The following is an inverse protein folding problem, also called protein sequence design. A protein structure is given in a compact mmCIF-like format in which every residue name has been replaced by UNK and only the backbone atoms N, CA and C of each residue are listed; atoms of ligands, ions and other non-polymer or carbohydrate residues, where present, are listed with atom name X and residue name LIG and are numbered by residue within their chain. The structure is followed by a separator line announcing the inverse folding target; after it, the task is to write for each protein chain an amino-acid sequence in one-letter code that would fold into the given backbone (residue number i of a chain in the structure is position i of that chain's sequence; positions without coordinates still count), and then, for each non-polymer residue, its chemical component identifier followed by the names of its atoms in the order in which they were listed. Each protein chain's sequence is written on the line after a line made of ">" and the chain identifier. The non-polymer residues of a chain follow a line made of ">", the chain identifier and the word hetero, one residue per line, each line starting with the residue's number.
data_IF_753161579415
#
_entry.id   IF_753161579415
#
_cell.length_a   1.000
_cell.length_b   1.000
_cell.length_c   1.000
_cell.angle_alpha   90.00
_cell.angle_beta   90.00
_cell.angle_gamma   90.00
#
_symmetry.space_group_name_H-M   'P 1'
#
loop_
_entity.id
_entity.type
_entity.pdbx_description
1 polymer ?
#
# COMPACT_ATOMS: atom_id res chain seq x y z
N UNK A 1 -3.22 4.04 36.50
CA UNK A 1 -2.75 2.55 36.05
C UNK A 1 -3.16 1.09 37.20
N UNK A 2 -2.89 1.41 38.22
CA UNK A 2 -3.47 0.65 39.40
C UNK A 2 -4.98 0.32 39.20
N UNK A 3 -5.88 1.63 39.26
CA UNK A 3 -6.66 1.50 39.50
C UNK A 3 -7.95 1.17 37.77
N UNK A 4 -7.20 1.50 36.79
CA UNK A 4 -7.84 0.39 35.24
C UNK A 4 -7.74 -0.85 35.36
N UNK A 5 -6.52 -1.56 36.14
CA UNK A 5 -6.58 -2.67 36.05
C UNK A 5 -7.70 -3.85 36.87
N UNK A 6 -8.07 -2.61 38.06
CA UNK A 6 -8.91 -3.35 38.82
C UNK A 6 -10.18 -3.26 38.28
N UNK A 7 -10.09 -2.36 37.62
CA UNK A 7 -11.62 -2.45 36.95
C UNK A 7 -12.01 -3.42 35.41
N UNK A 8 -10.89 -3.98 35.36
CA UNK A 8 -10.98 -5.11 33.91
C UNK A 8 -11.04 -6.41 34.79
N UNK A 9 -10.37 -6.24 36.03
CA UNK A 9 -10.26 -7.88 36.44
C UNK A 9 -11.32 -8.35 36.98
N UNK A 10 -12.42 -6.99 37.52
CA UNK A 10 -13.73 -7.26 37.71
C UNK A 10 -14.94 -7.64 36.56
N UNK A 11 -14.06 -6.76 35.28
CA UNK A 11 -15.21 -7.20 34.45
C UNK A 11 -14.86 -8.64 33.92
N UNK A 12 -13.99 -9.48 34.07
CA UNK A 12 -13.76 -10.33 33.63
C UNK A 12 -14.63 -11.75 34.09
N UNK A 13 -14.06 -10.74 35.60
CA UNK A 13 -15.27 -11.94 36.69
C UNK A 13 -16.21 -12.14 36.30
N UNK A 14 -16.74 -11.08 36.24
CA UNK A 14 -18.36 -10.39 35.91
C UNK A 14 -18.70 -11.42 34.96
N UNK A 15 -18.06 -10.96 33.41
CA UNK A 15 -18.30 -11.78 32.49
C UNK A 15 -17.56 -13.32 32.56
N UNK A 16 -17.14 -13.48 33.22
CA UNK A 16 -17.25 -15.13 33.76
C UNK A 16 -18.17 -16.36 34.63
N UNK A 17 -18.74 -15.13 35.22
CA UNK A 17 -19.93 -15.33 36.62
C UNK A 17 -21.33 -15.88 34.78
N UNK A 18 -21.32 -14.63 34.58
CA UNK A 18 -22.20 -14.52 33.18
C UNK A 18 -22.68 -15.57 32.61
N UNK A 19 -21.34 -16.15 31.82
CA UNK A 19 -20.78 -17.40 30.89
C UNK A 19 -20.78 -18.42 32.03
N UNK A 20 -20.87 -18.74 33.25
CA UNK A 20 -20.89 -19.63 33.86
C UNK A 20 -22.80 -19.96 34.11
N UNK A 21 -23.32 -18.93 34.48
CA UNK A 21 -24.24 -19.23 34.60
C UNK A 21 -25.54 -19.03 32.95
N UNK A 22 -24.72 -18.31 31.97
CA UNK A 22 -25.44 -18.97 30.40
C UNK A 22 -25.15 -20.46 30.26
N UNK A 23 -23.89 -20.57 30.18
CA UNK A 23 -23.73 -22.19 30.09
C UNK A 23 -24.43 -23.62 31.16
N UNK A 24 -24.50 -22.78 31.44
CA UNK A 24 -25.41 -23.81 32.99
C UNK A 24 -27.00 -23.82 32.16
N UNK A 25 -27.06 -22.43 32.18
CA UNK A 25 -28.50 -22.56 31.26
C UNK A 25 -29.14 -23.40 29.99
N UNK A 26 -27.66 -23.28 29.60
CA UNK A 26 -27.65 -23.75 28.16
C UNK A 26 -27.50 -25.58 28.47
N UNK A 27 -26.93 -26.08 29.62
CA UNK A 27 -26.81 -27.11 29.77
C UNK A 27 -28.23 -28.30 30.52
N UNK A 28 -29.22 -27.36 31.11
CA UNK A 28 -29.86 -27.94 32.18
C UNK A 28 -31.08 -27.70 30.82
N UNK A 29 -31.48 -26.72 29.75
CA UNK A 29 -33.03 -27.00 28.87
C UNK A 29 -32.93 -28.38 27.91
N UNK A 30 -33.53 -28.66 27.40
CA UNK A 30 -34.29 -30.00 26.77
C UNK A 30 -34.02 -29.96 25.15
N UNK A 31 -33.45 -29.10 25.12
CA UNK A 31 -32.95 -28.81 23.17
C UNK A 31 -31.70 -29.29 22.80
N UNK A 32 -31.35 -30.88 22.33
CA UNK A 32 -30.13 -30.85 21.88
C UNK A 32 -29.18 -30.03 21.21
N UNK A 33 -29.39 -29.28 20.60
CA UNK A 33 -29.02 -28.41 19.69
C UNK A 33 -28.03 -27.51 21.05
N UNK A 34 -29.01 -26.75 21.68
CA UNK A 34 -28.37 -25.90 22.85
C UNK A 34 -26.75 -26.67 23.45
N UNK A 35 -27.09 -27.62 23.96
CA UNK A 35 -26.19 -28.96 24.66
C UNK A 35 -25.10 -29.13 23.45
N UNK A 36 -25.19 -29.17 22.42
CA UNK A 36 -24.09 -29.83 21.07
C UNK A 36 -23.43 -28.61 21.23
N UNK A 37 -24.71 -27.16 20.95
CA UNK A 37 -23.44 -26.38 21.44
C UNK A 37 -22.64 -25.39 21.87
N UNK A 38 -23.26 -26.14 23.47
CA UNK A 38 -22.29 -26.00 24.46
C UNK A 38 -20.83 -26.71 24.28
N UNK A 39 -21.06 -28.18 24.58
CA UNK A 39 -20.37 -29.23 24.18
C UNK A 39 -18.91 -28.80 23.61
N UNK A 40 -19.57 -28.36 21.58
CA UNK A 40 -18.69 -27.49 21.12
C UNK A 40 -17.49 -26.53 21.71
N UNK A 41 -18.18 -25.63 22.49
CA UNK A 41 -17.57 -24.10 22.85
C UNK A 41 -16.72 -25.02 24.34
N UNK A 42 -17.32 -25.64 24.95
CA UNK A 42 -16.02 -25.82 25.46
C UNK A 42 -15.10 -27.39 25.46
N UNK A 43 -15.58 -27.80 24.35
CA UNK A 43 -14.20 -28.68 23.72
C UNK A 43 -13.43 -27.61 23.02
N UNK A 44 -13.99 -26.67 22.11
CA UNK A 44 -12.67 -25.23 21.53
C UNK A 44 -11.90 -24.98 22.77
N UNK A 45 -12.96 -24.34 23.59
CA UNK A 45 -12.05 -23.50 24.69
C UNK A 45 -10.87 -24.58 25.66
N UNK A 46 -11.25 -25.66 25.62
CA UNK A 46 -10.51 -26.67 26.21
C UNK A 46 -9.55 -27.23 25.25
N UNK A 47 -9.45 -27.48 24.32
CA UNK A 47 -8.66 -27.45 23.14
C UNK A 47 -7.95 -26.55 22.99
N UNK A 48 -8.39 -25.13 22.76
CA UNK A 48 -7.30 -24.25 22.41
C UNK A 48 -6.87 -23.18 23.70
N UNK A 49 -6.99 -24.20 24.84
CA UNK A 49 -6.48 -22.83 26.13
C UNK A 49 -5.75 -22.91 26.80
N UNK A 50 -4.37 -22.95 25.72
CA UNK A 50 -3.21 -23.22 25.55
C UNK A 50 -2.70 -22.51 23.89
N UNK A 51 -3.58 -22.37 23.33
CA UNK A 51 -2.97 -22.25 21.58
C UNK A 51 -4.18 -20.88 20.82
N UNK A 52 -3.70 -20.52 20.15
CA UNK A 52 -4.74 -19.72 19.07
C UNK A 52 -5.62 -20.43 18.71
N UNK A 53 -6.65 -19.60 18.17
CA UNK A 53 -7.80 -20.70 17.56
C UNK A 53 -7.61 -20.50 16.56
N UNK A 54 -7.78 -21.99 15.85
CA UNK A 54 -7.18 -22.42 14.29
C UNK A 54 -6.09 -21.91 13.99
N UNK A 55 -5.45 -22.29 14.89
CA UNK A 55 -3.57 -21.11 13.90
C UNK A 55 -2.95 -22.82 15.05
N UNK A 56 -1.77 -23.55 14.20
CA UNK A 56 -0.61 -23.87 14.81
C UNK A 56 0.05 -23.79 15.70
N UNK A 57 0.42 -24.79 16.67
CA UNK A 57 1.43 -23.43 18.02
C UNK A 57 2.93 -23.21 17.20
N UNK A 58 3.81 -22.70 17.37
CA UNK A 58 4.90 -22.49 16.99
C UNK A 58 5.85 -21.80 18.23
N UNK A 59 6.00 -22.92 18.91
CA UNK A 59 6.94 -22.71 20.17
C UNK A 59 8.48 -22.13 19.90
N UNK A 60 8.87 -22.94 18.84
CA UNK A 60 10.30 -22.43 18.56
C UNK A 60 10.50 -20.85 17.60
N UNK A 61 9.25 -20.36 17.44
CA UNK A 61 9.27 -18.80 16.80
C UNK A 61 9.24 -17.54 17.89
N UNK A 62 10.24 -16.80 17.99
CA UNK A 62 10.20 -15.69 18.92
C UNK A 62 8.75 -14.92 18.53
N UNK A 63 8.52 -14.12 19.85
CA UNK A 63 7.66 -13.23 19.58
C UNK A 63 6.56 -12.51 20.83
N UNK A 64 5.74 -11.93 20.94
CA UNK A 64 4.86 -11.22 21.86
C UNK A 64 3.63 -12.33 22.47
N UNK A 65 3.99 -12.57 23.82
CA UNK A 65 3.31 -13.90 24.41
C UNK A 65 1.50 -13.44 23.66
N UNK A 66 0.75 -14.39 23.23
CA UNK A 66 -0.21 -13.92 22.73
C UNK A 66 -1.41 -14.64 23.82
N UNK A 67 -2.43 -14.07 24.16
CA UNK A 67 -3.21 -15.06 25.24
C UNK A 67 -4.14 -15.84 24.27
N UNK A 68 -4.64 -16.68 25.57
CA UNK A 68 -5.30 -18.31 24.77
C UNK A 68 -6.61 -17.86 23.95
N UNK A 69 -6.61 -18.60 23.23
CA UNK A 69 -8.03 -18.43 22.27
C UNK A 69 -7.73 -17.31 21.18
N UNK A 70 -7.29 -16.04 21.23
CA UNK A 70 -7.42 -14.54 20.80
C UNK A 70 -5.94 -14.00 20.26
N UNK A 71 -4.87 -14.90 20.83
CA UNK A 71 -3.16 -14.89 20.32
C UNK A 71 -3.23 -13.55 20.39
N UNK A 72 -2.55 -12.65 20.04
CA UNK A 72 -2.21 -11.25 19.56
C UNK A 72 -3.40 -10.35 19.43
N UNK A 73 -4.54 -10.60 19.08
CA UNK A 73 -5.48 -9.56 18.83
C UNK A 73 -6.02 -8.37 19.43
N UNK A 74 -5.49 -9.13 20.78
CA UNK A 74 -5.49 -7.67 21.68
C UNK A 74 -4.82 -6.93 21.34
N UNK A 75 -3.68 -6.86 21.58
CA UNK A 75 -2.24 -6.35 20.92
C UNK A 75 -2.42 -5.01 19.84
N UNK A 76 -2.73 -5.83 18.52
CA UNK A 76 -3.19 -5.11 17.55
C UNK A 76 -4.20 -4.14 17.89
N UNK A 77 -5.39 -4.40 18.29
CA UNK A 77 -6.33 -3.77 17.77
C UNK A 77 -6.39 -2.64 19.39
N UNK A 78 -5.33 -2.82 19.90
CA UNK A 78 -5.62 -1.77 20.99
C UNK A 78 -4.11 -0.63 20.62
N UNK A 79 -3.08 -1.32 19.69
CA UNK A 79 -2.54 -0.64 19.38
C UNK A 79 -2.61 0.73 18.29
N UNK A 80 -3.00 2.15 18.81
CA UNK A 80 -3.12 3.28 17.69
C UNK A 80 -2.37 2.91 16.79
N UNK A 81 -3.14 3.12 15.00
CA UNK A 81 -2.13 2.88 13.97
C UNK A 81 -1.01 3.97 14.00
N UNK A 82 -1.10 4.90 14.48
CA UNK A 82 0.20 6.11 14.50
C UNK A 82 1.26 5.46 15.07
N UNK A 83 0.99 4.69 16.08
CA UNK A 83 2.22 3.58 16.82
C UNK A 83 2.51 2.28 16.42
N UNK A 84 2.01 1.93 15.02
CA UNK A 84 2.12 0.56 14.87
C UNK A 84 4.02 0.34 14.37
N UNK A 85 4.31 1.73 14.14
CA UNK A 85 5.91 1.11 13.18
C UNK A 85 6.77 1.25 14.50
N UNK A 86 6.90 1.58 15.34
CA UNK A 86 7.56 1.58 16.74
C UNK A 86 7.33 0.66 17.47
N UNK A 87 5.53 0.20 16.91
CA UNK A 87 5.21 -1.23 18.16
C UNK A 87 6.67 -2.54 17.38
N UNK A 88 6.30 -2.17 16.20
CA UNK A 88 7.54 -3.40 15.22
C UNK A 88 9.03 -3.28 15.89
N UNK A 89 9.69 -1.79 15.62
CA UNK A 89 10.59 -1.53 16.24
C UNK A 89 10.95 -1.95 17.92
N UNK A 90 9.85 -2.28 18.87
CA UNK A 90 10.15 -2.75 19.83
C UNK A 90 10.09 -4.00 19.88
N UNK A 91 9.44 -4.74 18.79
CA UNK A 91 9.39 -6.30 19.01
C UNK A 91 11.08 -6.55 18.22
N UNK A 92 11.07 -5.66 17.14
CA UNK A 92 12.58 -6.61 16.67
C UNK A 92 13.78 -5.90 17.71
N UNK A 93 13.39 -5.42 18.56
CA UNK A 93 14.74 -4.85 19.56
C UNK A 93 14.32 -5.75 20.89
N UNK A 94 13.62 -6.54 21.32
CA UNK A 94 13.51 -7.46 21.87
C UNK A 94 13.34 -8.91 21.52
N UNK A 95 13.13 -9.60 19.86
CA UNK A 95 13.25 -10.54 20.02
C UNK A 95 14.21 -10.91 18.72
N UNK A 96 14.55 -9.82 18.46
CA UNK A 96 15.80 -10.00 16.86
C UNK A 96 15.21 -10.00 15.74
N UNK A 97 15.75 -10.43 14.83
CA UNK A 97 15.55 -10.19 13.55
C UNK A 97 14.34 -10.63 12.98
N UNK A 98 13.37 -11.50 13.84
CA UNK A 98 12.21 -12.33 13.15
C UNK A 98 11.28 -12.50 14.87
N UNK A 99 10.09 -12.09 14.57
CA UNK A 99 9.06 -12.26 15.39
C UNK A 99 7.94 -13.36 14.64
N UNK A 100 7.13 -13.76 15.66
CA UNK A 100 5.56 -13.99 15.24
C UNK A 100 4.54 -13.38 15.62
N UNK A 101 3.73 -13.12 15.40
CA UNK A 101 2.45 -13.17 16.07
C UNK A 101 1.14 -13.76 15.22
N UNK A 102 0.71 -14.39 15.75
CA UNK A 102 -1.06 -15.19 15.40
C UNK A 102 -2.30 -14.25 16.07
N UNK A 103 -3.30 -14.57 14.74
CA UNK A 103 -4.45 -14.07 15.32
C UNK A 103 -5.76 -14.80 14.67
N UNK A 104 -6.83 -15.48 15.43
CA UNK A 104 -7.99 -16.06 15.01
C UNK A 104 -8.25 -15.64 13.11
N UNK A 105 -8.25 -16.58 12.69
CA UNK A 105 -9.23 -16.49 11.17
C UNK A 105 -7.82 -15.53 10.32
N UNK A 106 -7.24 -14.74 10.84
CA UNK A 106 -5.84 -14.09 9.76
C UNK A 106 -5.13 -15.01 9.74
N UNK A 107 -4.44 -16.14 10.78
CA UNK A 107 -3.27 -17.25 10.71
C UNK A 107 -2.50 -16.22 11.51
N UNK A 108 -0.76 -16.90 11.33
CA UNK A 108 0.33 -16.87 11.71
C UNK A 108 0.96 -15.57 11.00
N UNK A 109 1.58 -14.58 11.07
CA UNK A 109 2.47 -13.78 10.87
C UNK A 109 3.79 -13.38 10.62
N UNK A 110 4.70 -13.98 10.26
CA UNK A 110 6.06 -14.73 10.64
C UNK A 110 7.08 -12.97 9.89
N UNK A 111 7.07 -12.09 11.17
CA UNK A 111 7.71 -10.76 10.88
C UNK A 111 9.55 -11.07 10.73
N UNK A 112 9.73 -10.14 9.55
CA UNK A 112 11.54 -10.16 8.97
C UNK A 112 11.92 -9.00 9.01
N UNK A 113 13.66 -8.36 9.60
CA UNK A 113 13.87 -7.40 8.92
C UNK A 113 15.30 -7.84 7.61
N UNK A 114 15.24 -9.44 7.34
CA UNK A 114 16.27 -9.95 6.68
C UNK A 114 16.43 -9.95 5.43
N UNK A 115 17.64 -9.27 4.57
CA UNK A 115 17.36 -8.80 3.38
C UNK A 115 17.61 -10.47 2.69
N UNK A 116 18.23 -11.22 3.57
CA UNK A 116 18.56 -12.74 2.52
C UNK A 116 17.12 -13.34 2.51
N UNK A 117 16.75 -13.15 3.69
CA UNK A 117 14.89 -13.97 3.70
C UNK A 117 13.75 -13.01 2.69
N UNK A 118 14.25 -11.23 3.04
CA UNK A 118 13.14 -11.26 1.16
C UNK A 118 13.57 -10.96 -0.01
N UNK A 119 15.18 -11.49 -0.06
CA UNK A 119 15.31 -11.75 -1.40
C UNK A 119 15.25 -13.02 -2.03
N UNK A 120 14.66 -14.07 -0.79
CA UNK A 120 14.17 -15.48 -0.96
C UNK A 120 12.94 -15.33 -1.50
N UNK A 121 12.27 -14.59 -0.40
CA UNK A 121 10.65 -14.59 -1.03
C UNK A 121 9.91 -13.80 -1.95
N UNK A 122 10.97 -12.56 -2.11
CA UNK A 122 10.57 -11.90 -3.48
C UNK A 122 11.21 -12.01 -4.78
N UNK A 123 12.36 -12.81 -4.87
CA UNK A 123 13.04 -13.08 -6.08
C UNK A 123 13.14 -15.01 -5.84
N UNK A 124 13.76 -15.46 -5.60
CA UNK A 124 13.87 -16.79 -5.57
C UNK A 124 13.15 -17.49 -5.67
N UNK A 125 12.02 -17.92 -4.33
CA UNK A 125 11.07 -18.40 -4.50
C UNK A 125 9.76 -17.85 -4.56
N UNK A 126 9.77 -16.97 -5.41
CA UNK A 126 8.61 -15.91 -5.17
C UNK A 126 7.62 -16.19 -5.91
N UNK A 127 7.32 -17.20 -6.73
CA UNK A 127 5.72 -18.22 -6.85
C UNK A 127 5.10 -18.79 -5.82
N UNK A 128 5.85 -19.10 -4.68
CA UNK A 128 5.56 -19.54 -3.35
C UNK A 128 4.96 -18.87 -2.54
N UNK A 129 4.87 -17.02 -2.61
CA UNK A 129 4.69 -16.55 -1.71
C UNK A 129 3.54 -15.13 -2.80
N UNK A 130 2.33 -15.30 -1.98
CA UNK A 130 1.38 -14.72 -3.17
C UNK A 130 0.91 -13.36 -2.11
N UNK A 131 -0.11 -12.68 -2.61
CA UNK A 131 -0.92 -11.10 -1.53
C UNK A 131 -2.01 -12.45 -0.81
N UNK A 132 -2.58 -12.47 -1.72
CA UNK A 132 -3.37 -13.82 -0.64
C UNK A 132 -4.90 -12.92 -0.11
N UNK A 133 -5.77 -13.54 -0.68
CA UNK A 133 -7.35 -13.50 -0.50
C UNK A 133 -7.82 -12.12 0.55
N UNK A 134 -7.20 -12.03 1.80
CA UNK A 134 -7.02 -11.29 2.76
C UNK A 134 -7.16 -9.75 2.16
N UNK A 135 -5.69 -9.46 1.35
CA UNK A 135 -5.33 -8.64 0.79
C UNK A 135 -5.82 -7.55 -0.04
N UNK A 136 -6.38 -9.05 -1.25
CA UNK A 136 -7.06 -8.55 -2.92
C UNK A 136 -8.48 -8.26 -1.80
N UNK A 137 -9.26 -8.77 -0.77
CA UNK A 137 -10.86 -8.43 -0.86
C UNK A 137 -10.41 -7.30 -0.33
N UNK A 138 -9.42 -6.86 0.95
CA UNK A 138 -9.30 -5.07 1.87
C UNK A 138 -9.46 -4.58 0.65
N UNK A 139 -8.26 -4.47 -0.74
CA UNK A 139 -8.14 -3.61 -1.82
C UNK A 139 -9.05 -3.77 -3.21
N UNK A 140 -10.05 -4.75 -2.93
CA UNK A 140 -11.24 -5.29 -4.21
C UNK A 140 -11.80 -3.70 -4.31
N UNK A 141 -12.37 -2.80 -3.79
CA UNK A 141 -13.01 -1.69 -3.37
C UNK A 141 -12.38 -0.66 -4.55
N UNK A 142 -11.35 -0.82 -4.43
CA UNK A 142 -10.35 0.27 -4.92
C UNK A 142 -9.66 -0.08 -5.78
N UNK A 143 -9.05 -1.15 -6.22
CA UNK A 143 -8.18 -1.78 -7.15
C UNK A 143 -9.02 -2.55 -8.09
N UNK A 144 -9.79 -2.86 -7.19
CA UNK A 144 -10.76 -4.26 -8.30
C UNK A 144 -9.98 -5.95 -8.38
N UNK A 145 -9.59 -6.07 -9.77
CA UNK A 145 -8.76 -7.31 -10.07
C UNK A 145 -7.31 -6.80 -10.62
N UNK A 146 -7.11 -5.06 -10.44
CA UNK A 146 -5.83 -4.91 -10.79
C UNK A 146 -4.51 -5.23 -10.50
N UNK A 147 -3.37 -4.65 -10.68
CA UNK A 147 -2.47 -5.26 -10.20
C UNK A 147 -1.82 -5.42 -8.80
N UNK A 148 -2.04 -4.78 -7.97
CA UNK A 148 -2.44 -4.72 -6.43
C UNK A 148 -2.97 -5.89 -6.06
N UNK A 149 -4.12 -6.37 -6.45
CA UNK A 149 -5.38 -7.73 -6.25
C UNK A 149 -5.09 -8.54 -7.09
N UNK A 150 -3.96 -8.59 -7.81
CA UNK A 150 -3.72 -9.68 -8.39
C UNK A 150 -2.96 -10.47 -7.94
N UNK A 151 -2.73 -12.20 -8.18
CA UNK A 151 -1.52 -13.03 -8.05
C UNK A 151 -1.51 -13.99 -9.40
N UNK A 152 0.06 -14.87 -9.20
CA UNK A 152 -0.18 -15.66 -10.18
C UNK A 152 -0.18 -15.51 -11.93
N UNK A 153 -0.33 -16.32 -12.49
CA UNK A 153 -0.13 -15.78 -13.69
C UNK A 153 -1.24 -14.40 -14.37
N UNK A 154 -2.51 -13.83 -13.57
CA UNK A 154 -2.87 -12.70 -14.12
C UNK A 154 -2.22 -11.93 -13.48
N UNK A 155 -1.48 -11.78 -12.21
CA UNK A 155 -0.51 -10.66 -12.08
C UNK A 155 1.14 -10.56 -12.79
N UNK A 156 1.36 -11.71 -13.29
CA UNK A 156 2.15 -11.76 -14.56
C UNK A 156 1.88 -11.11 -15.89
N UNK A 157 0.90 -11.93 -16.29
CA UNK A 157 0.23 -10.65 -17.65
C UNK A 157 -0.46 -9.31 -17.08
N UNK A 158 -0.54 -8.79 -16.31
CA UNK A 158 -0.54 -7.53 -16.06
C UNK A 158 1.02 -6.77 -15.41
N UNK A 159 1.82 -7.27 -15.14
CA UNK A 159 3.24 -7.06 -14.85
C UNK A 159 3.97 -6.66 -16.43
N UNK A 160 3.60 -7.93 -17.42
CA UNK A 160 4.29 -7.60 -18.34
C UNK A 160 3.75 -6.86 -19.46
N UNK A 161 2.68 -6.52 -19.02
CA UNK A 161 1.70 -5.01 -20.29
C UNK A 161 2.40 -3.86 -19.30
N UNK A 162 2.05 -3.86 -17.95
CA UNK A 162 2.75 -2.96 -17.05
C UNK A 162 4.29 -2.31 -17.85
N UNK A 163 4.89 -3.08 -17.79
CA UNK A 163 6.45 -3.09 -18.33
C UNK A 163 6.75 -2.41 -20.08
N UNK A 164 5.52 -2.26 -20.34
CA UNK A 164 6.12 -1.81 -21.80
C UNK A 164 5.94 0.29 -22.00
N UNK A 165 5.62 0.30 -21.32
CA UNK A 165 5.33 1.78 -20.41
C UNK A 165 6.48 2.42 -19.81
N UNK A 166 7.07 1.55 -19.14
CA UNK A 166 8.29 2.25 -18.07
C UNK A 166 9.29 1.55 -18.97
N UNK A 167 9.74 2.15 -20.21
CA UNK A 167 11.28 1.78 -20.85
C UNK A 167 11.97 2.84 -21.00
N UNK A 168 13.34 3.13 -21.38
CA UNK A 168 13.99 4.13 -21.45
C UNK A 168 13.22 4.87 -22.81
N UNK A 169 12.85 4.40 -23.95
CA UNK A 169 12.36 5.08 -25.13
C UNK A 169 10.96 5.47 -24.53
N UNK A 170 9.97 5.51 -23.58
CA UNK A 170 8.97 5.67 -23.56
C UNK A 170 9.48 7.26 -22.76
N UNK A 171 10.21 7.15 -21.59
CA UNK A 171 11.14 7.97 -20.72
C UNK A 171 11.55 9.28 -21.36
N UNK A 172 11.99 9.05 -22.73
CA UNK A 172 12.87 10.46 -23.53
C UNK A 172 11.93 11.23 -24.24
N UNK A 173 10.57 9.84 -24.45
CA UNK A 173 9.99 10.24 -25.93
C UNK A 173 8.76 11.48 -25.00
N UNK A 174 7.97 10.89 -23.98
CA UNK A 174 6.91 11.55 -23.37
C UNK A 174 7.02 12.00 -21.96
N UNK A 175 7.41 10.77 -21.09
CA UNK A 175 7.46 11.40 -19.72
C UNK A 175 8.17 12.13 -19.16
N UNK A 176 9.54 12.47 -19.50
CA UNK A 176 10.46 13.49 -19.03
C UNK A 176 9.80 15.12 -19.21
N UNK A 177 9.31 14.93 -20.61
CA UNK A 177 8.44 16.41 -21.05
C UNK A 177 7.71 16.51 -20.02
N UNK A 178 6.76 15.71 -20.28
CA UNK A 178 5.59 15.46 -18.96
C UNK A 178 5.72 16.41 -17.59
N UNK A 179 6.87 15.78 -16.92
CA UNK A 179 7.24 16.02 -15.25
C UNK A 179 8.04 17.71 -15.50
N UNK A 180 8.66 17.69 -16.42
CA UNK A 180 9.40 18.91 -16.87
C UNK A 180 8.38 20.65 -16.45
N UNK A 181 7.05 19.68 -17.78
CA UNK A 181 6.22 20.68 -17.64
C UNK A 181 5.67 21.25 -16.69
N UNK A 182 5.05 20.01 -15.77
CA UNK A 182 4.14 20.18 -14.18
C UNK A 182 5.12 20.55 -13.47
N UNK A 183 6.47 20.11 -13.39
CA UNK A 183 7.26 20.74 -12.34
C UNK A 183 7.03 22.20 -12.68
N UNK A 184 7.58 23.12 -13.55
CA UNK A 184 7.43 24.16 -13.79
C UNK A 184 6.02 24.86 -13.37
N UNK A 185 5.13 24.30 -13.85
CA UNK A 185 3.77 24.85 -13.25
C UNK A 185 3.90 24.91 -11.40
N UNK A 186 4.43 23.91 -10.78
CA UNK A 186 4.20 23.96 -9.56
C UNK A 186 5.31 24.72 -9.09
N UNK A 187 6.43 25.00 -9.60
CA UNK A 187 7.52 26.36 -9.16
C UNK A 187 6.61 27.46 -9.34
N UNK A 188 6.07 27.99 -10.51
CA UNK A 188 5.21 29.30 -11.40
C UNK A 188 4.08 29.10 -9.83
N UNK A 189 3.87 28.34 -9.05
CA UNK A 189 3.05 28.31 -8.26
C UNK A 189 3.21 28.51 -6.64
N UNK A 190 4.70 28.00 -6.37
CA UNK A 190 5.77 28.31 -5.80
C UNK A 190 6.23 30.06 -6.05
N UNK A 191 6.13 30.24 -6.81
CA UNK A 191 6.62 32.01 -7.17
C UNK A 191 5.66 32.54 -6.31
N UNK A 192 5.07 32.40 -6.93
CA UNK A 192 3.20 33.73 -6.23
C UNK A 192 3.47 33.91 -4.52
N UNK A 193 4.14 33.17 -3.93
CA UNK A 193 4.50 33.14 -1.97
C UNK A 193 6.00 33.71 -2.09
N UNK A 194 6.87 33.68 -2.55
CA UNK A 194 8.39 33.23 -2.83
C UNK A 194 8.82 34.18 -1.66
N UNK A 195 8.24 35.55 -1.51
CA UNK A 195 8.48 37.02 -1.37
C UNK A 195 7.25 37.16 -0.06
N UNK A 196 6.20 36.58 -0.14
CA UNK A 196 4.90 37.21 0.83
C UNK A 196 5.04 37.03 2.18
N UNK A 197 6.39 35.90 2.19
CA UNK A 197 5.86 34.80 4.18
C UNK A 197 5.29 34.08 4.07
N UNK A 198 4.09 33.67 3.40
CA UNK A 198 3.56 32.80 3.75
C UNK A 198 3.41 31.47 3.77
N UNK A 199 2.76 30.42 4.50
CA UNK A 199 3.64 29.33 4.42
C UNK A 199 2.42 28.43 3.42
N UNK A 200 3.39 27.40 2.60
CA UNK A 200 2.31 26.80 1.90
C UNK A 200 2.86 25.40 2.14
N UNK A 201 1.59 24.53 2.08
CA UNK A 201 1.52 22.73 2.62
C UNK A 201 2.25 22.45 0.73
N UNK A 202 3.57 22.04 0.75
CA UNK A 202 4.12 21.27 0.04
C UNK A 202 4.29 19.65 -0.06
N UNK A 203 3.19 18.73 0.64
CA UNK A 203 2.50 17.91 0.88
C UNK A 203 1.05 18.32 -0.28
N UNK A 204 0.41 18.66 -0.19
CA UNK A 204 -0.69 19.46 -0.89
C UNK A 204 -0.60 19.31 -2.00
N UNK A 205 0.70 20.22 -2.34
CA UNK A 205 1.13 20.96 -3.73
C UNK A 205 1.93 19.26 -4.87
N UNK A 206 2.85 18.61 -4.05
CA UNK A 206 3.44 17.17 -4.48
C UNK A 206 1.74 16.21 -4.65
N UNK A 207 0.93 16.44 -3.97
CA UNK A 207 -0.09 15.28 -4.41
C UNK A 207 -0.62 15.92 -5.83
N UNK A 208 -1.03 17.45 -5.94
CA UNK A 208 -0.97 17.80 -7.12
C UNK A 208 -0.77 17.41 -8.31
N UNK A 209 0.65 17.77 -8.06
CA UNK A 209 2.28 17.76 -9.23
C UNK A 209 1.99 16.35 -9.82
N UNK A 210 1.69 15.01 -8.57
CA UNK A 210 1.62 14.02 -8.80
C UNK A 210 0.69 13.31 -9.94
N UNK A 211 -0.57 13.52 -9.41
CA UNK A 211 -1.90 13.28 -9.73
C UNK A 211 -2.01 14.09 -11.41
N UNK A 212 -1.61 14.96 -11.75
CA UNK A 212 -1.38 15.47 -12.71
C UNK A 212 -0.67 14.70 -14.03
N UNK A 213 0.84 14.81 -13.27
CA UNK A 213 2.12 13.96 -13.89
C UNK A 213 1.24 12.38 -14.60
N UNK A 214 1.41 11.46 -13.62
CA UNK A 214 1.25 10.56 -13.78
C UNK A 214 -0.48 10.35 -14.40
N UNK A 215 -1.70 11.21 -14.18
CA UNK A 215 -2.62 11.16 -14.72
C UNK A 215 -2.32 11.35 -16.42
N UNK A 216 -1.34 12.57 -16.73
CA UNK A 216 -1.24 12.29 -18.21
C UNK A 216 -0.52 11.26 -19.27
N UNK A 217 0.19 10.79 -18.26
CA UNK A 217 1.93 9.98 -18.72
C UNK A 217 0.68 8.31 -18.74
N UNK A 218 -0.35 7.96 -17.76
CA UNK A 218 -0.69 6.85 -17.62
C UNK A 218 -1.96 6.73 -18.48
N UNK A 219 -3.03 8.25 -18.63
CA UNK A 219 -3.95 8.06 -19.37
C UNK A 219 -4.14 9.20 -20.19
N UNK A 220 -3.47 10.14 -20.40
CA UNK A 220 -3.79 11.42 -20.96
C UNK A 220 -5.11 11.82 -20.48
N UNK A 221 -4.80 12.03 -19.09
CA UNK A 221 -5.85 12.90 -18.18
C UNK A 221 -5.46 13.68 -17.65
N UNK A 222 -5.92 15.33 -17.65
CA UNK A 222 -5.61 16.21 -17.44
C UNK A 222 -6.36 16.71 -16.19
N UNK A 223 -6.09 17.22 -14.61
CA UNK A 223 -6.86 17.10 -13.79
C UNK A 223 -6.99 18.84 -13.51
N UNK A 224 -6.51 19.77 -14.30
CA UNK A 224 -5.93 21.26 -13.89
C UNK A 224 -5.92 21.24 -11.90
N UNK A 225 -5.36 20.22 -11.23
CA UNK A 225 -5.26 20.33 -9.53
C UNK A 225 -3.76 21.26 -9.54
N UNK A 226 -3.02 21.54 -10.28
CA UNK A 226 -1.86 22.36 -9.90
C UNK A 226 -2.27 24.00 -10.06
N UNK A 227 -3.57 24.06 -10.81
CA UNK A 227 -3.97 26.24 -10.64
C UNK A 227 -4.24 26.54 -9.34
N UNK A 228 -5.06 25.57 -8.80
CA UNK A 228 -5.28 25.89 -7.49
C UNK A 228 -5.34 24.71 -6.68
N UNK A 229 -4.17 24.50 -5.75
CA UNK A 229 -3.92 23.24 -5.19
C UNK A 229 -4.82 23.26 -4.16
N UNK A 230 -5.42 24.34 -3.61
CA UNK A 230 -6.13 25.06 -2.28
C UNK A 230 -7.66 24.04 -2.44
N UNK A 231 -8.25 23.99 -3.87
CA UNK A 231 -9.31 23.17 -4.41
C UNK A 231 -9.14 21.49 -4.28
N UNK A 232 -10.24 20.79 -3.49
CA UNK A 232 -9.96 19.17 -3.92
C UNK A 232 -10.50 18.69 -5.28
N UNK A 233 -10.46 18.15 -5.73
CA UNK A 233 -10.59 17.30 -6.98
C UNK A 233 -11.41 16.63 -6.14
N UNK A 234 -13.06 16.25 -6.84
CA UNK A 234 -13.95 14.97 -6.77
C UNK A 234 -13.45 13.62 -6.32
N UNK A 235 -12.92 13.05 -6.90
CA UNK A 235 -12.27 12.40 -7.25
C UNK A 235 -11.32 11.84 -6.55
N UNK A 236 -10.31 13.06 -6.44
CA UNK A 236 -8.87 12.99 -5.49
C UNK A 236 -9.42 12.70 -3.98
N UNK A 237 -10.64 13.59 -3.16
CA UNK A 237 -10.83 13.50 -2.02
C UNK A 237 -11.70 12.33 -1.70
N UNK A 238 -12.78 11.53 -2.69
CA UNK A 238 -13.20 10.52 -2.59
C UNK A 238 -12.41 8.95 -2.26
N UNK A 239 -11.19 9.02 -3.29
CA UNK A 239 -10.09 8.62 -3.48
C UNK A 239 -9.52 8.05 -1.90
N UNK A 240 -9.02 9.05 -1.82
CA UNK A 240 -8.27 9.71 -0.15
C UNK A 240 -9.20 9.24 0.90
N UNK A 241 -10.29 9.36 0.92
CA UNK A 241 -11.32 8.90 1.88
C UNK A 241 -11.67 7.56 1.55
N UNK A 242 -11.94 7.01 0.53
CA UNK A 242 -11.71 5.18 0.31
C UNK A 242 -10.40 5.01 0.93
N UNK A 243 -9.48 5.30 0.29
CA UNK A 243 -7.79 4.70 0.47
C UNK A 243 -7.43 4.73 2.02
N UNK A 244 -7.78 5.66 2.67
CA UNK A 244 -7.81 5.73 4.29
C UNK A 244 -8.93 4.42 5.02
N UNK A 245 -10.05 4.70 4.36
CA UNK A 245 -10.81 3.75 5.19
C UNK A 245 -10.86 2.11 4.77
N UNK A 246 -10.25 1.90 3.82
CA UNK A 246 -9.42 0.65 3.33
C UNK A 246 -8.11 0.31 4.25
N UNK A 247 -7.31 1.64 4.39
CA UNK A 247 -5.89 1.28 5.24
C UNK A 247 -6.14 0.84 6.35
N UNK A 248 -7.61 1.46 6.95
CA UNK A 248 -7.98 0.73 8.73
C UNK A 248 -8.45 -0.67 8.52
N UNK A 249 -8.67 -1.46 7.20
CA UNK A 249 -8.91 -3.52 7.91
C UNK A 249 -8.01 -4.04 8.11
N UNK A 250 -6.31 -3.28 7.41
CA UNK A 250 -5.61 -4.05 7.59
C UNK A 250 -4.53 -4.06 8.93
N UNK A 251 -5.18 -3.04 9.94
CA UNK A 251 -5.21 -3.26 11.39
C UNK A 251 -6.30 -4.04 12.10
N UNK A 252 -8.01 -4.19 11.40
CA UNK A 252 -8.59 -4.78 12.17
C UNK A 252 -9.03 -6.00 11.77
N UNK A 253 -8.61 -7.26 12.50
CA UNK A 253 -8.85 -8.51 12.14
C UNK A 253 -9.97 -8.84 11.90
N UNK A 254 -11.03 -8.29 12.50
CA UNK A 254 -12.92 -8.21 12.49
C UNK A 254 -13.30 -7.01 11.57
N UNK A 255 -12.62 -6.70 10.16
CA UNK A 255 -12.67 -5.27 9.74
C UNK A 255 -14.44 -5.57 9.11
N UNK A 256 -15.22 -6.98 8.86
CA UNK A 256 -16.07 -7.07 7.92
C UNK A 256 -17.17 -6.98 9.37
N UNK A 257 -17.24 -7.45 10.78
CA UNK A 257 -18.20 -6.72 11.96
C UNK A 257 -17.75 -5.24 12.19
N UNK A 258 -16.87 -4.49 11.82
CA UNK A 258 -16.44 -3.22 12.41
C UNK A 258 -17.04 -2.18 11.44
N UNK A 259 -17.30 -2.75 10.21
CA UNK A 259 -17.80 -1.56 8.98
C UNK A 259 -19.31 -1.92 8.66
N UNK A 260 -20.21 -3.36 9.26
CA UNK A 260 -21.11 -3.25 9.31
C UNK A 260 -21.95 -2.85 10.51
N UNK A 261 -21.03 -2.68 11.50
CA UNK A 261 -22.04 -2.13 12.64
C UNK A 261 -21.41 -0.14 12.85
N UNK A 262 -20.52 0.11 12.15
CA UNK A 262 -20.43 1.67 11.62
C UNK A 262 -21.20 2.29 10.84
N UNK A 263 -21.54 1.47 10.00
CA UNK A 263 -21.86 1.89 8.65
C UNK A 263 -21.16 2.36 7.70
N UNK A 264 -19.56 1.69 7.70
CA UNK A 264 -18.72 2.19 6.76
C UNK A 264 -18.70 1.67 5.68
N UNK A 265 -19.69 0.44 5.28
CA UNK A 265 -19.81 -0.21 4.00
C UNK A 265 -20.47 0.58 3.02
N UNK A 266 -21.81 1.90 3.75
CA UNK A 266 -22.31 2.56 2.64
C UNK A 266 -21.49 3.47 2.21
N UNK A 267 -20.40 4.43 3.23
CA UNK A 267 -19.45 5.58 2.62
C UNK A 267 -18.30 4.76 1.95
N UNK A 268 -17.69 3.64 1.63
CA UNK A 268 -17.17 2.99 1.09
C UNK A 268 -17.03 2.48 -0.48
N UNK A 269 -18.88 2.34 -0.11
CA UNK A 269 -19.71 2.03 -2.10
C UNK A 269 -19.84 3.31 -2.43
N UNK A 270 -19.93 4.25 -1.65
CA UNK A 270 -20.45 5.52 -2.08
C UNK A 270 -18.99 6.35 -2.69
N UNK A 271 -18.01 6.23 -2.20
CA UNK A 271 -17.17 6.66 -2.97
C UNK A 271 -16.05 5.87 -3.85
N UNK A 272 -16.51 4.52 -3.71
CA UNK A 272 -15.92 3.59 -4.57
C UNK A 272 -16.91 3.92 -5.97
N UNK A 273 -18.02 4.42 -6.14
CA UNK A 273 -18.68 5.08 -7.19
C UNK A 273 -18.46 5.76 -8.15
N UNK A 274 -17.81 6.94 -7.07
CA UNK A 274 -17.21 8.11 -7.73
C UNK A 274 -16.37 7.97 -8.12
N UNK A 275 -14.96 6.94 -7.64
CA UNK A 275 -14.12 6.18 -8.11
C UNK A 275 -14.13 5.71 -9.80
N UNK A 276 -15.18 4.27 -9.39
CA UNK A 276 -15.09 3.88 -11.02
C UNK A 276 -15.88 4.78 -11.92
N UNK A 277 -16.51 5.42 -11.53
CA UNK A 277 -17.36 6.23 -12.38
C UNK A 277 -16.17 7.22 -13.45
N UNK A 278 -15.38 7.89 -12.91
CA UNK A 278 -13.55 8.57 -13.10
C UNK A 278 -13.50 7.62 -13.55
N UNK A 279 -13.14 6.49 -13.44
CA UNK A 279 -11.77 5.48 -14.95
C UNK A 279 -13.26 5.32 -15.92
N UNK A 280 -14.47 5.12 -15.75
CA UNK A 280 -15.21 4.57 -16.41
C UNK A 280 -15.54 5.66 -17.77
N UNK A 281 -15.25 7.10 -17.44
CA UNK A 281 -15.05 8.57 -18.12
C UNK A 281 -13.68 8.52 -18.63
N UNK A 282 -12.88 7.90 -18.44
CA UNK A 282 -11.22 7.84 -19.32
C UNK A 282 -11.72 7.22 -20.15
N UNK A 283 -11.70 5.69 -20.01
CA UNK A 283 -12.21 4.55 -20.76
C UNK A 283 -13.13 5.05 -22.09
N UNK A 284 -14.66 5.65 -21.96
CA UNK A 284 -15.80 5.89 -22.97
C UNK A 284 -14.95 7.14 -23.49
N UNK A 285 -13.77 8.56 -22.92
CA UNK A 285 -13.52 9.21 -23.70
C UNK A 285 -12.25 8.80 -24.59
N UNK A 286 -11.70 8.01 -24.42
CA UNK A 286 -10.90 7.53 -25.03
C UNK A 286 -10.99 6.66 -26.37
N UNK A 287 -12.28 6.27 -25.93
CA UNK A 287 -13.10 4.92 -27.10
C UNK A 287 -13.24 5.95 -28.20
N UNK A 288 -14.02 7.15 -27.66
CA UNK A 288 -14.51 8.37 -28.50
C UNK A 288 -13.42 9.01 -29.69
N UNK A 289 -12.30 9.41 -28.67
CA UNK A 289 -10.92 9.95 -29.70
C UNK A 289 -10.74 8.80 -30.52
N UNK A 290 -10.48 7.60 -30.37
CA UNK A 290 -10.05 6.64 -31.46
C UNK A 290 -11.22 6.48 -32.57
N UNK A 291 -12.60 6.38 -32.22
CA UNK A 291 -13.23 6.21 -33.17
C UNK A 291 -12.60 7.69 -34.03
N UNK A 292 -12.71 8.77 -33.83
CA UNK A 292 -12.55 10.13 -34.24
C UNK A 292 -11.23 10.16 -35.90
N UNK A 293 -10.22 9.68 -34.48
CA UNK A 293 -8.55 9.04 -35.43
C UNK A 293 -8.64 8.65 -36.54
N UNK A 294 -9.91 6.98 -36.22
CA UNK A 294 -9.90 6.18 -37.44
C UNK A 294 -11.12 6.64 -38.56
N UNK A 295 -11.57 7.71 -38.32
CA UNK A 295 -12.20 8.48 -39.52
C UNK A 295 -11.42 9.78 -39.88
N UNK A 296 -10.43 9.93 -39.35
CA UNK A 296 -9.61 11.14 -40.35
C UNK A 296 -8.64 10.34 -41.09
N UNK A 297 -7.94 9.45 -40.92
CA UNK A 297 -7.04 8.51 -41.48
C UNK A 297 -6.93 7.39 -42.42
N UNK A 298 -7.93 6.99 -42.91
CA UNK A 298 -8.25 6.12 -43.88
C UNK A 298 -7.01 6.20 -45.09
N UNK A 299 -5.57 6.57 -44.86
CA UNK A 299 -4.82 6.33 -46.42
C UNK A 299 -3.17 6.67 -45.47
N UNK A 300 -3.19 6.52 -44.38
CA UNK A 300 -1.62 6.45 -43.58
C UNK A 300 -1.65 5.37 -42.55
N UNK A 301 -0.03 4.88 -42.57
CA UNK A 301 0.71 3.67 -41.70
C UNK A 301 0.13 4.14 -40.49
N UNK A 302 -0.48 3.40 -40.10
CA UNK A 302 -0.92 3.56 -38.12
C UNK A 302 0.37 2.79 -37.57
N UNK A 303 1.74 4.04 -37.25
CA UNK A 303 2.80 3.79 -36.44
C UNK A 303 3.29 5.13 -35.58
N UNK A 304 2.39 5.84 -35.38
CA UNK A 304 3.24 6.60 -34.48
C UNK A 304 2.38 7.68 -33.88
N UNK A 305 1.09 6.78 -33.28
CA UNK A 305 0.57 7.77 -32.01
C UNK A 305 1.42 7.18 -30.46
N UNK A 306 1.32 8.21 -29.86
CA UNK A 306 1.71 8.46 -28.22
C UNK A 306 0.82 7.19 -27.63
N UNK A 307 1.32 5.57 -27.39
CA UNK A 307 0.96 4.70 -27.02
C UNK A 307 0.88 5.04 -25.13
N UNK A 308 -0.23 5.67 -24.83
CA UNK A 308 -0.35 5.42 -22.92
C UNK A 308 -0.41 4.21 -22.41
N UNK A 309 -0.47 3.65 -21.44
CA UNK A 309 -0.83 2.95 -20.72
C UNK A 309 -2.04 2.17 -21.46
N UNK A 310 -2.76 3.12 -21.37
CA UNK A 310 -4.83 2.38 -21.45
C UNK A 310 -4.64 2.21 -22.76
N UNK A 311 -3.98 2.99 -23.54
CA UNK A 311 -4.01 2.30 -25.24
C UNK A 311 -3.31 0.89 -25.27
N UNK A 312 -2.16 0.80 -24.63
CA UNK A 312 -1.72 -0.57 -24.92
C UNK A 312 -2.63 -1.52 -24.41
N UNK A 313 -3.30 -0.96 -22.81
CA UNK A 313 -3.90 -2.20 -22.65
C UNK A 313 -5.67 -2.41 -23.45
N UNK A 314 -5.69 -1.35 -23.89
CA UNK A 314 -6.96 -1.60 -25.21
C UNK A 314 -6.30 -2.82 -26.53
N UNK A 315 -4.86 -2.16 -27.01
CA UNK A 315 -4.72 -2.86 -28.29
C UNK A 315 -4.32 -4.34 -28.10
N UNK A 316 -4.07 -4.76 -26.70
CA UNK A 316 -3.92 -6.51 -26.73
C UNK A 316 -5.16 -7.28 -27.40
N UNK A 317 -6.18 -6.69 -26.95
CA UNK A 317 -7.65 -7.03 -27.33
C UNK A 317 -7.83 -7.40 -28.41
N UNK A 318 -7.04 -6.87 -29.35
CA UNK A 318 -7.24 -6.37 -30.87
C UNK A 318 -5.88 -7.39 -31.51
N UNK A 319 -4.88 -7.28 -30.94
CA UNK A 319 -3.21 -8.20 -31.78
C UNK A 319 -2.84 -9.65 -32.01
N UNK A 320 -3.90 -10.06 -30.76
CA UNK A 320 -3.85 -11.68 -30.51
C UNK A 320 -4.87 -12.26 -30.71
N UNK A 321 -5.59 -12.01 -31.57
CA UNK A 321 -7.05 -12.61 -31.84
C UNK A 321 -7.95 -13.06 -30.58
N UNK A 322 -7.15 -12.31 -29.24
CA UNK A 322 -7.93 -12.49 -27.74
C UNK A 322 -9.45 -12.10 -28.11
N UNK A 323 -9.62 -12.07 -26.54
CA UNK A 323 -11.26 -11.65 -26.60
C UNK A 323 -10.87 -9.83 -25.90
N UNK A 324 -11.33 -8.86 -26.23
CA UNK A 324 -10.80 -7.53 -25.77
C UNK A 324 -11.42 -7.85 -24.31
N UNK A 325 -10.56 -7.03 -23.62
CA UNK A 325 -10.28 -6.40 -22.08
C UNK A 325 -11.84 -5.94 -21.54
N UNK A 326 -12.57 -6.65 -20.34
CA UNK A 326 -13.67 -6.26 -20.26
C UNK A 326 -13.55 -4.55 -19.34
N UNK A 327 -14.49 -3.90 -19.68
CA UNK A 327 -14.64 -2.38 -18.99
C UNK A 327 -13.74 -2.71 -17.62
N UNK A 328 -14.65 -3.62 -17.08
CA UNK A 328 -14.29 -3.46 -15.44
C UNK A 328 -12.72 -3.80 -15.35
N UNK A 329 -11.94 -4.49 -16.38
CA UNK A 329 -10.55 -4.65 -15.70
C UNK A 329 -9.71 -3.75 -16.59
N UNK A 330 -10.23 -3.26 -17.63
CA UNK A 330 -9.39 -1.61 -18.12
C UNK A 330 -9.74 -0.50 -16.48
N UNK A 331 -10.60 -0.48 -16.41
CA UNK A 331 -11.49 0.47 -15.16
C UNK A 331 -10.00 0.09 -14.33
N UNK A 332 -9.98 -1.19 -13.70
CA UNK A 332 -9.38 -1.13 -12.52
C UNK A 332 -7.91 -1.42 -13.13
N UNK A 333 -7.14 -1.24 -13.68
CA UNK A 333 -6.32 -1.15 -14.14
C UNK A 333 -5.77 0.27 -14.40
N UNK A 334 -6.47 1.06 -14.91
CA UNK A 334 -6.36 2.93 -14.95
C UNK A 334 -6.35 3.11 -13.52
N UNK A 335 -7.34 2.62 -12.32
CA UNK A 335 -7.44 3.01 -11.16
C UNK A 335 -6.18 2.62 -9.73
N UNK A 336 -5.36 1.28 -10.74
CA UNK A 336 -4.32 0.44 -10.06
C UNK A 336 -3.24 1.77 -10.32
N UNK A 337 -3.02 1.95 -11.63
CA UNK A 337 -1.65 2.77 -11.39
C UNK A 337 -1.75 4.45 -11.39
N UNK A 338 -2.94 5.31 -11.30
CA UNK A 338 -3.31 6.43 -10.77
C UNK A 338 -2.70 6.16 -9.05
N UNK A 339 -3.22 4.93 -8.12
CA UNK A 339 -2.66 5.30 -6.75
C UNK A 339 -1.14 5.13 -6.91
N UNK A 340 -0.51 4.09 -7.08
CA UNK A 340 0.77 4.31 -7.27
C UNK A 340 1.60 4.81 -7.86
N UNK A 341 1.15 6.16 -8.67
CA UNK A 341 2.26 6.68 -9.35
C UNK A 341 1.94 8.18 -8.58
N UNK A 342 0.63 8.67 -7.63
CA UNK A 342 0.66 9.67 -7.14
C UNK A 342 0.51 9.62 -5.79
N UNK A 343 0.32 8.87 -4.43
CA UNK A 343 0.43 8.89 -3.34
C UNK A 343 1.77 8.25 -2.98
N UNK A 344 2.55 7.98 -3.82
CA UNK A 344 3.77 7.31 -3.24
C UNK A 344 4.80 8.15 -3.43
N UNK A 345 4.55 9.02 -4.61
CA UNK A 345 5.80 10.02 -5.13
C UNK A 345 5.88 11.42 -4.05
N UNK A 346 4.23 11.07 -3.88
CA UNK A 346 3.77 12.68 -3.48
C UNK A 346 4.67 12.68 -1.82
N UNK A 347 4.27 11.37 -1.39
CA UNK A 347 4.97 11.41 -0.02
C UNK A 347 6.02 11.34 0.18
N UNK A 348 6.95 10.79 -1.01
CA UNK A 348 8.27 10.28 -1.00
C UNK A 348 9.17 11.86 -0.94
N UNK A 349 8.28 12.49 -2.23
CA UNK A 349 9.03 14.11 -1.94
C UNK A 349 8.78 14.80 -0.80
N UNK A 350 7.59 14.99 -0.06
CA UNK A 350 7.03 15.74 0.74
C UNK A 350 7.93 15.15 1.99
N UNK A 351 8.73 14.12 2.15
CA UNK A 351 9.51 13.62 3.11
C UNK A 351 10.75 14.44 2.81
N UNK A 352 11.50 13.84 1.91
CA UNK A 352 12.78 14.50 0.80
C UNK A 352 12.99 15.87 1.77
N UNK A 353 11.93 17.03 0.67
CA UNK A 353 12.15 18.55 0.91
C UNK A 353 11.67 18.72 2.64
N UNK A 354 11.03 17.82 3.54
CA UNK A 354 10.57 18.10 4.94
C UNK A 354 12.32 18.02 5.30
N UNK A 355 12.73 16.68 4.89
CA UNK A 355 14.29 16.50 5.64
C UNK A 355 15.56 17.48 5.19
N UNK A 356 15.10 18.15 4.11
CA UNK A 356 16.09 18.57 3.65
C UNK A 356 15.70 20.40 4.77
N UNK A 357 14.47 20.91 4.84
CA UNK A 357 14.38 22.16 5.38
C UNK A 357 13.80 22.15 6.77
N UNK A 358 13.56 20.62 7.51
CA UNK A 358 13.52 20.99 9.17
C UNK A 358 14.20 21.67 9.87
N UNK A 359 13.94 22.26 11.06
CA UNK A 359 14.46 22.82 12.15
C UNK A 359 16.11 21.67 12.33
N UNK A 360 17.21 21.91 11.98
CA UNK A 360 18.23 21.21 12.45
C UNK A 360 18.73 20.22 11.36
N UNK A 361 17.99 20.84 9.76
CA UNK A 361 18.93 20.41 9.16
C UNK A 361 19.83 21.05 8.36
N UNK A 362 21.00 20.62 7.72
CA UNK A 362 22.50 21.13 7.05
C UNK A 362 22.12 21.86 6.12
N UNK A 363 22.33 23.07 5.78
CA UNK A 363 21.92 23.55 4.78
C UNK A 363 22.81 23.53 3.88
N UNK A 364 24.34 22.83 4.13
CA UNK A 364 24.76 22.64 2.85
C UNK A 364 24.72 21.50 2.26
N UNK A 365 23.91 20.76 2.62
CA UNK A 365 22.76 19.32 1.81
C UNK A 365 22.06 20.23 0.82
N UNK A 366 21.55 21.88 0.95
CA UNK A 366 20.49 21.89 -0.30
C UNK A 366 21.67 23.09 -1.02
N UNK A 367 22.25 23.41 -0.31
CA UNK A 367 23.24 23.84 -1.28
C UNK A 367 24.14 23.26 -2.62
N UNK A 368 24.38 22.25 -1.61
CA UNK A 368 25.29 21.42 -3.03
C UNK A 368 24.71 20.36 -3.73
N UNK A 369 23.31 20.35 -3.99
CA UNK A 369 22.11 19.80 -4.47
C UNK A 369 22.06 21.30 -5.72
N UNK A 370 21.87 22.27 -5.31
CA UNK A 370 22.06 23.43 -6.24
C UNK A 370 22.89 23.41 -7.22
N UNK A 371 24.12 23.39 -6.83
CA UNK A 371 25.51 23.32 -7.23
C UNK A 371 25.67 22.41 -8.09
N UNK A 372 24.89 20.64 -7.71
CA UNK A 372 24.78 19.57 -8.78
C UNK A 372 23.91 20.01 -9.84
N UNK A 373 22.90 20.51 -9.94
CA UNK A 373 22.09 20.86 -10.69
C UNK A 373 21.98 22.29 -11.54
N UNK A 374 22.86 22.73 -10.80
CA UNK A 374 23.34 24.34 -11.82
C UNK A 374 24.73 23.66 -13.06
N UNK A 375 25.92 22.84 -12.30
CA UNK A 375 26.73 22.45 -13.50
C UNK A 375 26.13 21.59 -14.01
N UNK A 376 25.23 20.84 -13.83
CA UNK A 376 24.83 20.33 -14.75
C UNK A 376 23.65 20.61 -16.11
N UNK A 377 22.66 21.48 -15.41
CA UNK A 377 21.66 21.57 -16.37
C UNK A 377 21.90 23.05 -16.96
N UNK A 378 23.25 24.17 -16.51
CA UNK A 378 23.85 25.33 -16.73
C UNK A 378 22.40 26.25 -17.31
N UNK A 379 21.37 25.86 -16.70
CA UNK A 379 20.08 26.93 -17.10
C UNK A 379 19.46 26.44 -18.39
N UNK A 380 19.80 25.40 -18.51
CA UNK A 380 18.59 24.52 -19.73
C UNK A 380 17.66 23.77 -18.81
N UNK A 381 16.66 23.14 -19.41
CA UNK A 381 15.54 22.02 -18.91
C UNK A 381 16.10 20.72 -18.35
N UNK A 382 15.42 20.19 -17.63
CA UNK A 382 16.40 18.68 -17.58
C UNK A 382 15.94 17.91 -18.49
N UNK A 383 16.22 17.12 -18.88
CA UNK A 383 16.47 15.74 -19.99
C UNK A 383 16.88 14.48 -19.21
N UNK A 384 16.35 13.56 -19.99
CA UNK A 384 16.70 12.05 -19.35
C UNK A 384 18.09 11.75 -18.92
N UNK A 385 18.90 12.29 -20.00
CA UNK A 385 20.24 12.30 -19.86
C UNK A 385 21.27 13.41 -18.54
N UNK A 386 20.40 14.22 -18.34
CA UNK A 386 20.80 14.81 -17.20
C UNK A 386 20.31 14.59 -16.05
N UNK A 387 19.13 14.17 -15.78
CA UNK A 387 18.63 13.78 -14.50
C UNK A 387 19.10 12.68 -13.97
N UNK A 388 19.95 11.63 -14.93
CA UNK A 388 20.41 10.50 -14.55
C UNK A 388 22.07 11.06 -13.89
N UNK A 389 22.53 12.49 -14.18
CA UNK A 389 23.53 12.91 -13.80
C UNK A 389 23.33 13.54 -12.29
N UNK A 390 22.19 13.17 -11.79
CA UNK A 390 21.67 14.54 -10.48
C UNK A 390 22.13 13.13 -9.60
N UNK A 391 23.35 12.78 -9.13
CA UNK A 391 23.58 11.61 -8.29
C UNK A 391 23.41 12.17 -7.05
N UNK A 392 24.03 13.47 -6.16
CA UNK A 392 23.65 13.94 -5.15
C UNK A 392 22.14 13.87 -4.61
N UNK A 393 21.25 14.88 -5.60
CA UNK A 393 19.67 14.71 -5.63
C UNK A 393 19.17 13.12 -5.18
N UNK A 394 19.95 12.08 -6.19
CA UNK A 394 19.04 11.02 -6.16
C UNK A 394 19.64 10.00 -4.73
N UNK A 395 20.57 10.65 -4.39
CA UNK A 395 21.12 9.88 -2.90
C UNK A 395 20.29 10.33 -1.67
N UNK A 396 19.83 12.22 -1.91
CA UNK A 396 19.14 12.36 -0.77
C UNK A 396 17.68 12.19 -0.92
N UNK A 397 17.58 11.90 -2.26
CA UNK A 397 15.76 11.24 -2.26
C UNK A 397 15.86 9.45 -1.73
N UNK A 398 16.75 8.82 -2.03
CA UNK A 398 16.77 7.48 -1.28
C UNK A 398 16.92 7.80 -0.40
N UNK A 399 17.83 8.37 0.54
CA UNK A 399 17.89 8.27 1.85
C UNK A 399 16.52 8.63 2.61
N UNK A 400 15.93 9.91 1.95
CA UNK A 400 14.31 10.23 2.69
C UNK A 400 13.52 9.12 2.58
N UNK A 401 13.63 8.01 1.48
CA UNK A 401 12.76 7.08 1.20
C UNK A 401 13.19 5.74 2.30
N UNK A 402 14.44 5.88 2.41
CA UNK A 402 15.01 4.25 3.55
C UNK A 402 14.41 5.00 4.71
N UNK A 403 14.23 6.35 5.18
CA UNK A 403 13.72 6.87 6.59
C UNK A 403 12.62 6.96 6.11
N UNK A 404 11.86 7.25 5.51
CA UNK A 404 10.44 7.63 5.68
C UNK A 404 9.63 6.85 4.19
N UNK A 405 9.81 5.55 3.97
CA UNK A 405 9.22 4.70 3.08
C UNK A 405 7.71 4.90 3.35
N UNK A 406 7.33 5.18 2.34
CA UNK A 406 5.77 5.39 1.38
C UNK A 406 5.01 3.88 1.68
N UNK A 407 5.75 2.95 1.64
CA UNK A 407 5.17 1.81 1.94
C UNK A 407 6.29 0.98 2.76
N UNK A 408 6.15 1.43 4.32
CA UNK A 408 6.61 0.75 5.52
C UNK A 408 6.65 -0.35 5.81
N UNK A 409 5.47 -1.03 5.65
CA UNK A 409 5.46 -2.56 5.62
C UNK A 409 4.49 -3.27 4.93
N UNK A 410 4.79 -4.29 4.45
CA UNK A 410 4.38 -5.34 3.00
C UNK A 410 4.32 -7.11 3.87
N UNK A 411 3.45 -7.55 3.09
CA UNK A 411 3.41 -8.97 3.49
C UNK A 411 2.93 -10.12 2.04
N UNK A 412 3.53 -11.38 2.25
CA UNK A 412 3.29 -12.18 1.31
C UNK A 412 2.23 -13.34 1.74
N UNK A 413 1.27 -14.47 1.38
CA UNK A 413 0.88 -15.42 2.30
C UNK A 413 1.87 -16.35 1.19
N UNK A 414 2.05 -17.27 2.32
CA UNK A 414 3.09 -18.66 1.81
C UNK A 414 1.66 -19.43 1.39
N UNK A 415 2.18 -20.11 0.05
CA UNK A 415 1.01 -20.60 -0.84
C UNK A 415 1.20 -22.42 -0.90
N UNK A 416 2.50 -22.10 -0.80
CA UNK A 416 3.16 -24.25 -0.61
C UNK A 416 4.14 -23.76 0.48
N UNK A 417 3.93 -24.96 1.41
CA UNK A 417 5.75 -25.05 2.67
C UNK A 417 6.75 -24.86 2.03
N UNK A 418 7.63 -23.97 2.73
CA UNK A 418 8.99 -23.46 2.06
C UNK A 418 9.73 -23.29 3.83
N UNK A 419 11.35 -23.10 3.32
CA UNK A 419 12.21 -22.92 4.27
C UNK A 419 13.17 -22.24 3.99
N UNK A 420 12.70 -20.96 4.31
CA UNK A 420 13.96 -19.67 4.47
C UNK A 420 14.93 -20.08 4.66
N UNK A 421 16.29 -19.30 4.58
CA UNK A 421 18.02 -18.83 4.93
C UNK A 421 17.68 -18.97 6.01
N UNK A 422 18.44 -19.29 7.04
CA UNK A 422 18.47 -19.52 8.63
C UNK A 422 17.97 -20.69 8.94
N UNK A 423 16.80 -21.50 8.50
CA UNK A 423 16.48 -23.14 8.54
C UNK A 423 14.47 -22.37 8.97
N UNK A 424 14.08 -21.22 8.67
CA UNK A 424 13.39 -20.93 9.39
C UNK A 424 11.85 -21.69 8.55
N UNK A 425 11.14 -22.64 9.02
CA UNK A 425 10.06 -23.36 8.05
C UNK A 425 8.85 -22.41 8.20
N UNK A 426 8.18 -22.39 6.97
CA UNK A 426 7.01 -21.79 6.69
C UNK A 426 5.95 -22.54 6.18
N UNK A 427 5.07 -22.58 6.69
CA UNK A 427 3.65 -23.57 6.25
C UNK A 427 2.57 -22.68 5.24
N UNK A 428 2.17 -23.36 4.80
CA UNK A 428 1.38 -22.90 3.46
C UNK A 428 -0.24 -22.62 4.54
N UNK A 429 -0.54 -21.11 3.91
CA UNK A 429 -1.26 -20.30 4.89
C UNK A 429 -0.67 -19.42 6.20
N UNK A 430 0.55 -19.31 6.24
CA UNK A 430 1.15 -18.73 7.03
C UNK A 430 1.15 -16.98 6.37
N UNK A 431 1.43 -16.08 6.66
CA UNK A 431 2.10 -14.87 6.16
C UNK A 431 3.50 -14.61 6.37
N UNK A 432 4.22 -14.09 5.63
CA UNK A 432 5.66 -13.80 5.88
C UNK A 432 5.14 -11.88 5.41
N UNK A 433 6.01 -11.36 6.66
CA UNK A 433 5.97 -9.76 6.54
C UNK A 433 7.12 -8.74 7.05
N UNK A 434 7.36 -8.11 6.29
CA UNK A 434 8.82 -7.26 6.63
C UNK A 434 8.33 -5.62 6.57
N UNK A 435 9.14 -5.08 7.16
CA UNK A 435 9.59 -3.68 7.25
C UNK A 435 10.50 -2.93 6.73
N UNK A 436 10.11 -2.41 5.89
CA UNK A 436 11.38 -1.50 5.41
C UNK A 436 11.47 -0.29 6.18
N UNK A 437 10.58 0.22 7.03
CA UNK A 437 10.47 1.26 8.39
C UNK A 437 11.37 0.66 9.09
N UNK A 438 11.63 -0.67 9.68
CA UNK A 438 12.46 -0.83 10.49
C UNK A 438 14.26 -1.63 9.90
N UNK A 439 14.23 -1.74 8.76
CA UNK A 439 14.96 -2.29 7.76
C UNK A 439 16.02 -0.75 7.29
N UNK A 440 15.36 0.09 7.66
CA UNK A 440 15.86 0.97 6.90
C UNK A 440 16.41 2.13 8.00
N UNK A 441 16.22 1.80 9.45
CA UNK A 441 16.96 2.16 10.82
C UNK A 441 18.02 0.94 11.16
N UNK A 442 18.04 -0.18 10.78
CA UNK A 442 18.84 -1.52 10.98
C UNK A 442 20.67 -0.90 10.52
N UNK A 443 20.91 -0.87 12.46
CA UNK A 443 22.51 -0.65 12.53
C UNK A 443 23.59 -1.52 11.72
N UNK A 444 22.73 -2.90 11.54
CA UNK A 444 23.35 -3.96 11.07
C UNK A 444 23.74 -3.70 9.55
N UNK A 445 22.68 -2.84 8.93
CA UNK A 445 22.61 -2.82 7.56
C UNK A 445 23.17 -1.71 6.97
N UNK A 446 22.90 -0.69 8.23
CA UNK A 446 23.29 0.43 7.62
C UNK A 446 24.59 1.45 8.17
N UNK A 447 24.63 1.25 9.37
CA UNK A 447 25.92 1.60 10.49
C UNK A 447 24.98 1.87 11.67
N UNK A 448 25.95 2.27 12.37
CA UNK A 448 25.80 3.02 13.55
C UNK A 448 24.91 4.30 13.48
N UNK A 449 24.79 5.22 12.65
CA UNK A 449 24.49 6.48 12.43
C UNK A 449 23.45 6.11 11.34
N UNK A 450 22.76 5.10 11.67
CA UNK A 450 20.99 4.67 11.09
C UNK A 450 20.12 5.49 11.22
N UNK A 451 19.93 5.90 12.09
CA UNK A 451 18.75 6.29 12.25
C UNK A 451 18.36 7.83 12.56
#
# INVERSE_FOLDING_TARGET
>A
MASSISTSANAVMELGSKFAQTALTLATQKSNGRKLLLAIILYTVYKYRRSVLFVRPRPELPGPPGLPLIGNFWEIVTTPTTGFLQSQERNFAKYGRVYTMAIPFVGRTITVKDPEILNHVLKTNFWAYEKGARVRQILRPLVGKGIFSADGEHWKWQRQMASKIFTVKAFRQYTNDVFVREAQRAIDYLDKFANTGEVVDLQRLFYCFTLESFGEIAFGEVFNCLDDPSKDVEFAAAFDRLNHDLSGRFFSPIYPLVDLLTGRSKRIEADRAIVRSFGQKIIDRRRRERLEEEKVDEGKDIGSGKKDLLQLFMDIGSEEGGTPLDDDMLVDSVLSFIIAGRDTTAQALAWTFYLMHRRGADPAIVARMQEETDETLRGGLPTYETTKQQKFAEACFNESVRLFPAVSKSSRLCVQDDELPGGIKVYKGERIAWTSWAMGRDEQLWGPDAK
#
